data_IF_924709337582
#
_entry.id   IF_924709337582
#
_cell.length_a   1.000
_cell.length_b   1.000
_cell.length_c   1.000
_cell.angle_alpha   90.00
_cell.angle_beta   90.00
_cell.angle_gamma   90.00
#
_symmetry.space_group_name_H-M   'P 1'
#
loop_
_entity.id
_entity.type
_entity.pdbx_description
1 polymer ?
#
# COMPACT_ATOMS: atom_id res chain seq x y z
N UNK A 1 -8.72 -8.68 31.08
CA UNK A 1 -9.99 -9.28 29.79
C UNK A 1 -10.96 -10.09 30.25
N UNK A 2 -11.78 -9.70 29.77
CA UNK A 2 -12.97 -11.31 30.22
C UNK A 2 -13.72 -11.56 28.40
N UNK A 3 -13.51 -10.41 27.44
CA UNK A 3 -13.95 -11.19 26.53
C UNK A 3 -14.00 -9.68 25.92
N UNK A 4 -14.99 -9.55 24.40
CA UNK A 4 -14.42 -8.47 23.51
C UNK A 4 -16.44 -7.94 23.48
N UNK A 5 -16.60 -6.66 23.66
CA UNK A 5 -17.62 -6.19 23.18
C UNK A 5 -17.73 -5.83 21.30
N UNK A 6 -18.68 -6.20 20.63
CA UNK A 6 -18.89 -5.79 19.06
C UNK A 6 -20.11 -5.38 19.13
N UNK A 7 -20.36 -4.38 17.88
CA UNK A 7 -21.46 -3.98 17.28
C UNK A 7 -21.81 -4.19 15.70
N UNK A 8 -22.52 -4.82 14.98
CA UNK A 8 -23.04 -5.31 14.30
C UNK A 8 -24.31 -4.73 13.88
N UNK A 9 -24.90 -5.68 12.85
CA UNK A 9 -26.39 -5.15 12.14
C UNK A 9 -27.85 -5.70 12.95
N UNK A 10 -26.81 -6.63 13.90
CA UNK A 10 -28.02 -7.37 15.10
C UNK A 10 -27.72 -7.03 16.66
N UNK A 11 -27.24 -5.77 16.24
CA UNK A 11 -26.98 -4.73 17.68
C UNK A 11 -25.52 -5.15 18.38
N UNK A 12 -25.70 -4.37 19.54
CA UNK A 12 -24.61 -4.61 20.42
C UNK A 12 -24.34 -6.44 21.06
N UNK A 13 -23.20 -7.05 20.93
CA UNK A 13 -23.16 -8.30 21.31
C UNK A 13 -21.87 -8.07 22.18
N UNK A 14 -21.82 -9.17 23.27
CA UNK A 14 -20.70 -9.26 24.24
C UNK A 14 -19.85 -11.08 24.36
N UNK A 15 -19.06 -10.84 23.46
CA UNK A 15 -18.58 -12.11 22.96
C UNK A 15 -17.29 -12.90 24.24
N UNK A 16 -17.76 -13.62 25.48
CA UNK A 16 -16.46 -13.94 26.64
C UNK A 16 -15.62 -14.91 26.34
N UNK A 17 -14.94 -14.62 26.72
CA UNK A 17 -13.33 -15.68 26.29
C UNK A 17 -12.60 -15.83 27.81
N UNK A 18 -12.01 -16.80 27.73
CA UNK A 18 -11.20 -17.14 28.56
C UNK A 18 -9.36 -16.51 28.21
N UNK A 19 -9.30 -16.32 27.54
CA UNK A 19 -8.17 -15.64 26.82
C UNK A 19 -8.81 -15.32 25.36
N UNK A 20 -8.14 -14.15 25.18
CA UNK A 20 -7.96 -13.40 23.78
C UNK A 20 -6.70 -12.81 23.44
N UNK A 21 -6.73 -12.66 21.91
CA UNK A 21 -6.02 -12.49 21.37
C UNK A 21 -5.43 -11.65 20.27
N UNK A 22 -5.15 -10.17 20.81
CA UNK A 22 -4.88 -9.39 19.73
C UNK A 22 -4.39 -9.39 18.07
N UNK A 23 -5.28 -9.39 17.66
CA UNK A 23 -4.67 -9.23 15.91
C UNK A 23 -5.18 -8.34 15.11
N UNK A 24 -5.50 -7.05 16.03
CA UNK A 24 -6.06 -6.01 15.45
C UNK A 24 -4.77 -5.20 14.18
N UNK A 25 -3.89 -5.45 14.64
CA UNK A 25 -2.86 -4.22 13.57
C UNK A 25 -2.17 -3.62 14.47
N UNK A 26 -3.08 -3.31 15.20
CA UNK A 26 -2.47 -1.39 15.95
C UNK A 26 -2.66 -1.84 17.53
N UNK A 27 -3.03 -2.87 17.78
CA UNK A 27 -2.81 -3.64 19.37
C UNK A 27 -4.37 -2.80 19.82
N UNK A 28 -5.33 -2.33 18.73
CA UNK A 28 -6.49 -1.99 19.71
C UNK A 28 -7.25 -2.37 20.82
N UNK A 29 -7.17 -3.79 20.77
CA UNK A 29 -7.39 -4.55 22.15
C UNK A 29 -6.91 -4.56 23.31
N UNK A 30 -5.38 -4.44 23.21
CA UNK A 30 -4.93 -4.69 24.26
C UNK A 30 -4.41 -2.99 24.76
N UNK A 31 -4.50 -1.74 24.08
CA UNK A 31 -4.61 -0.92 24.33
C UNK A 31 -5.54 -0.18 25.01
N UNK A 32 -7.18 -0.50 24.56
CA UNK A 32 -8.40 -0.77 25.52
C UNK A 32 -8.14 -1.17 26.38
N UNK A 33 -7.82 -2.09 27.02
CA UNK A 33 -7.69 -3.02 28.18
C UNK A 33 -6.58 -2.96 28.71
N UNK A 34 -5.59 -1.52 28.63
CA UNK A 34 -4.91 -0.88 29.58
C UNK A 34 -3.48 -1.35 29.29
N UNK A 35 -3.25 -2.36 28.24
CA UNK A 35 -2.07 -3.00 28.44
C UNK A 35 -0.97 -1.61 28.45
N UNK A 36 0.19 -1.89 28.60
CA UNK A 36 1.12 -0.64 28.23
C UNK A 36 1.96 -0.76 27.51
N UNK A 37 1.47 0.03 26.59
CA UNK A 37 1.76 0.03 24.63
C UNK A 37 2.56 1.23 24.37
N UNK A 38 3.54 1.23 23.55
CA UNK A 38 4.46 2.18 23.10
C UNK A 38 4.09 2.65 21.86
N UNK A 39 3.95 4.12 21.55
CA UNK A 39 3.52 4.56 20.35
C UNK A 39 4.52 5.23 19.15
N UNK A 40 5.04 5.11 18.29
CA UNK A 40 6.00 5.96 17.52
C UNK A 40 5.55 7.43 17.61
N UNK A 41 6.05 8.58 17.76
CA UNK A 41 5.93 9.82 17.43
C UNK A 41 5.41 9.95 15.76
N UNK A 42 4.21 10.49 15.67
CA UNK A 42 3.36 10.93 14.31
C UNK A 42 4.68 10.79 13.21
N UNK A 43 5.09 11.95 13.61
CA UNK A 43 6.72 12.20 12.44
C UNK A 43 7.40 11.17 11.68
N UNK A 44 7.26 10.06 12.38
CA UNK A 44 8.42 8.85 12.58
C UNK A 44 7.90 7.64 12.08
N UNK A 45 6.74 8.03 12.14
CA UNK A 45 5.69 6.36 11.57
C UNK A 45 5.77 6.34 10.58
N UNK A 46 5.88 4.72 9.94
CA UNK A 46 5.80 4.46 8.40
C UNK A 46 4.72 4.84 7.70
N UNK A 47 5.39 5.39 6.10
CA UNK A 47 4.03 5.76 5.38
C UNK A 47 2.62 4.65 5.60
N UNK A 48 1.98 5.12 4.73
CA UNK A 48 0.54 4.56 4.53
C UNK A 48 0.38 4.66 3.08
N UNK A 49 -0.27 3.40 2.70
CA UNK A 49 -0.80 3.25 1.15
C UNK A 49 -1.93 3.05 0.78
N UNK A 50 -2.31 3.43 -0.25
CA UNK A 50 -3.60 2.88 -1.02
C UNK A 50 -3.32 1.96 -1.33
N UNK A 51 -3.80 0.77 -1.92
CA UNK A 51 -3.24 -0.25 -2.67
C UNK A 51 -4.41 -0.38 -3.86
N UNK A 52 -4.11 -0.54 -5.10
CA UNK A 52 -5.35 -0.41 -6.44
C UNK A 52 -4.94 -1.65 -7.36
N UNK A 53 -5.68 -1.86 -8.15
CA UNK A 53 -5.62 -2.58 -8.94
C UNK A 53 -6.31 -1.54 -10.38
N UNK A 54 -5.45 -2.04 -11.42
CA UNK A 54 -6.25 -1.28 -13.16
C UNK A 54 -6.56 -3.36 -14.33
N UNK A 55 -7.14 -2.24 -14.83
CA UNK A 55 -7.88 -3.21 -15.71
C UNK A 55 -7.54 -2.77 -17.58
N UNK A 56 -7.77 -3.49 -18.50
CA UNK A 56 -7.42 -2.77 -19.44
C UNK A 56 -5.66 -2.63 -20.20
N UNK A 57 -4.82 -3.03 -19.05
CA UNK A 57 -3.61 -3.72 -19.48
C UNK A 57 -2.87 -4.33 -20.56
N UNK A 58 -2.89 -3.68 -21.43
CA UNK A 58 -2.23 -4.78 -22.18
C UNK A 58 -0.87 -5.86 -21.97
N UNK A 59 -1.23 -6.74 -21.60
CA UNK A 59 -0.35 -7.69 -20.99
C UNK A 59 0.85 -7.80 -21.69
N UNK A 60 1.14 -7.83 -22.93
CA UNK A 60 2.34 -8.45 -23.51
C UNK A 60 3.42 -7.02 -23.99
N UNK A 61 2.37 -6.16 -24.19
CA UNK A 61 3.30 -4.30 -24.14
C UNK A 61 4.21 -4.00 -22.83
N UNK A 62 3.50 -4.84 -21.41
CA UNK A 62 3.23 -4.38 -20.64
C UNK A 62 4.75 -5.21 -19.88
N UNK A 63 5.15 -6.55 -20.03
CA UNK A 63 5.64 -7.38 -20.03
C UNK A 63 6.83 -6.99 -20.33
N UNK A 64 6.71 -6.47 -22.14
CA UNK A 64 8.24 -6.38 -22.97
C UNK A 64 8.93 -5.16 -22.11
N UNK A 65 7.94 -3.88 -21.74
CA UNK A 65 8.50 -2.71 -21.26
C UNK A 65 9.50 -3.16 -19.97
N UNK A 66 8.62 -4.04 -18.89
CA UNK A 66 9.31 -4.46 -18.00
C UNK A 66 10.51 -5.04 -17.97
N UNK A 67 10.67 -6.08 -19.16
CA UNK A 67 11.77 -6.75 -19.45
C UNK A 67 12.98 -5.76 -20.24
N UNK A 68 12.74 -4.75 -20.83
CA UNK A 68 13.61 -3.70 -21.36
C UNK A 68 13.90 -2.83 -20.11
N UNK A 69 13.55 -2.40 -19.03
CA UNK A 69 13.46 -1.59 -18.04
C UNK A 69 13.30 -1.98 -16.80
N UNK A 70 14.28 -3.19 -16.60
CA UNK A 70 14.72 -3.88 -15.01
C UNK A 70 15.06 -2.87 -14.40
N UNK A 71 14.19 -2.04 -13.59
CA UNK A 71 14.53 -1.18 -12.20
C UNK A 71 15.20 -1.91 -11.22
N UNK A 72 16.27 -1.27 -10.57
CA UNK A 72 16.96 -1.93 -8.87
C UNK A 72 16.05 -1.28 -8.05
N UNK A 73 16.18 -1.81 -6.90
CA UNK A 73 15.47 -0.84 -5.44
C UNK A 73 15.82 -0.39 -4.93
N UNK A 74 16.21 0.84 -5.10
CA UNK A 74 17.55 1.71 -4.60
C UNK A 74 17.09 1.83 -3.31
N UNK A 75 16.12 1.85 -2.67
CA UNK A 75 15.41 1.60 -0.93
C UNK A 75 15.98 0.85 -0.68
N UNK A 76 16.02 -0.19 -1.12
CA UNK A 76 16.71 -1.35 0.31
C UNK A 76 18.31 -2.18 -0.57
N UNK A 77 19.02 -1.10 -1.05
CA UNK A 77 20.69 -1.93 -0.93
C UNK A 77 20.70 -1.53 -2.40
N UNK A 78 21.81 -1.36 -2.48
CA UNK A 78 22.38 -0.94 -4.43
C UNK A 78 21.94 -2.32 -5.28
N UNK A 79 22.15 -3.50 -4.70
CA UNK A 79 22.22 -4.67 -5.74
C UNK A 79 20.90 -5.46 -5.36
N UNK A 80 19.85 -4.88 -4.48
CA UNK A 80 18.23 -5.75 -4.44
C UNK A 80 17.44 -6.05 -5.67
N UNK A 81 17.81 -7.11 -6.85
CA UNK A 81 16.95 -7.40 -6.90
C UNK A 81 15.74 -8.33 -7.11
N UNK A 82 14.37 -8.07 -6.74
CA UNK A 82 13.46 -8.52 -6.56
C UNK A 82 12.75 -9.75 -7.95
N UNK A 83 12.40 -10.51 -7.57
CA UNK A 83 11.91 -11.40 -8.97
C UNK A 83 10.92 -11.66 -8.18
N UNK A 84 9.62 -11.61 -9.24
CA UNK A 84 8.56 -11.95 -9.21
C UNK A 84 8.14 -12.57 -8.57
N UNK A 85 7.33 -13.36 -8.19
CA UNK A 85 6.71 -14.48 -7.45
C UNK A 85 5.56 -15.22 -7.85
N UNK A 86 5.95 -16.21 -8.94
CA UNK A 86 5.46 -17.43 -9.21
C UNK A 86 4.81 -17.24 -10.49
N UNK A 87 4.45 -16.46 -10.91
CA UNK A 87 3.63 -16.46 -12.45
C UNK A 87 4.76 -15.95 -13.49
N UNK A 88 5.57 -15.08 -13.47
CA UNK A 88 6.36 -14.63 -14.34
C UNK A 88 8.22 -15.03 -13.58
N UNK A 89 8.45 -16.34 -13.32
CA UNK A 89 9.74 -16.58 -12.52
C UNK A 89 10.86 -16.10 -13.09
N UNK A 90 10.85 -15.29 -14.38
CA UNK A 90 12.44 -15.19 -14.92
C UNK A 90 11.94 -13.67 -14.92
N UNK A 91 11.21 -13.07 -14.69
CA UNK A 91 11.49 -11.56 -14.64
C UNK A 91 11.40 -10.92 -13.43
N UNK A 92 11.76 -10.07 -13.23
CA UNK A 92 12.33 -8.71 -12.14
C UNK A 92 11.28 -8.21 -11.56
N UNK A 93 10.48 -8.13 -10.30
CA UNK A 93 9.95 -7.19 -10.04
C UNK A 93 9.90 -5.75 -10.64
N UNK A 94 10.03 -5.23 -11.27
CA UNK A 94 10.60 -3.65 -11.50
C UNK A 94 9.72 -2.73 -10.27
N UNK A 95 10.58 -1.85 -9.66
CA UNK A 95 9.77 -1.12 -9.29
C UNK A 95 9.98 0.19 -10.72
N UNK A 96 8.21 0.32 -10.71
CA UNK A 96 8.02 1.35 -11.77
C UNK A 96 8.74 3.29 -11.25
N UNK A 97 9.51 3.22 -11.52
CA UNK A 97 10.21 5.35 -11.58
C UNK A 97 9.57 5.40 -12.68
N UNK A 98 10.47 5.54 -13.96
CA UNK A 98 10.02 5.95 -15.05
C UNK A 98 9.03 6.62 -15.64
N UNK A 99 7.92 5.71 -15.53
CA UNK A 99 6.89 6.97 -16.01
C UNK A 99 5.94 7.82 -15.19
N UNK A 100 6.29 7.23 -14.09
CA UNK A 100 6.22 8.33 -12.88
C UNK A 100 7.08 9.60 -13.08
N UNK A 101 8.59 9.59 -13.20
CA UNK A 101 9.01 10.55 -13.54
C UNK A 101 9.02 11.77 -14.69
N UNK A 102 8.34 10.61 -15.85
CA UNK A 102 7.86 11.42 -17.10
C UNK A 102 6.63 12.27 -16.61
N UNK A 103 6.03 11.44 -16.03
CA UNK A 103 4.62 12.12 -15.67
C UNK A 103 4.75 13.28 -14.52
N UNK A 104 5.82 13.29 -13.55
CA UNK A 104 6.22 14.79 -13.01
C UNK A 104 6.60 15.56 -14.14
N UNK A 105 7.83 15.63 -14.98
CA UNK A 105 8.04 16.48 -15.63
C UNK A 105 7.38 16.91 -16.80
N UNK A 106 6.17 16.47 -17.24
CA UNK A 106 4.80 16.67 -17.74
C UNK A 106 3.95 17.40 -17.40
N UNK A 107 3.78 17.67 -15.71
CA UNK A 107 3.29 18.25 -14.94
C UNK A 107 1.98 17.12 -14.16
N UNK A 108 1.67 15.87 -15.40
CA UNK A 108 0.80 15.06 -14.71
C UNK A 108 0.31 15.04 -13.30
N UNK A 109 1.70 14.36 -12.95
CA UNK A 109 2.01 14.33 -10.98
C UNK A 109 2.57 15.98 -10.57
N UNK A 110 2.13 16.41 -9.46
CA UNK A 110 2.57 17.27 -8.67
C UNK A 110 3.97 17.32 -8.35
N UNK A 111 5.24 18.46 -8.89
CA UNK A 111 6.30 18.26 -7.64
C UNK A 111 6.52 17.71 -6.30
N UNK A 112 5.20 18.10 -5.50
CA UNK A 112 5.58 17.83 -4.34
C UNK A 112 5.24 16.43 -3.94
N UNK A 113 4.70 15.57 -4.95
CA UNK A 113 4.47 14.06 -4.47
C UNK A 113 5.24 13.34 -5.30
N UNK A 114 6.41 13.29 -4.39
CA UNK A 114 7.70 12.73 -4.65
C UNK A 114 7.76 11.28 -4.92
N UNK A 115 6.72 10.77 -3.85
CA UNK A 115 6.26 8.90 -3.62
C UNK A 115 5.64 8.62 -4.50
N UNK A 116 4.91 8.98 -5.10
CA UNK A 116 3.99 8.11 -6.24
C UNK A 116 4.93 7.46 -7.22
N UNK A 117 5.35 6.43 -7.09
CA UNK A 117 6.54 5.63 -7.52
C UNK A 117 6.14 3.73 -6.71
N UNK A 118 6.15 3.14 -7.48
CA UNK A 118 6.44 1.80 -7.02
C UNK A 118 6.17 0.05 -7.73
N UNK A 119 5.59 -0.72 -6.87
CA UNK A 119 5.46 -2.41 -7.03
C UNK A 119 4.17 -2.50 -8.32
N UNK A 120 3.99 -3.51 -8.31
CA UNK A 120 2.87 -4.43 -8.94
C UNK A 120 3.12 -5.90 -8.55
N UNK A 121 1.84 -6.40 -8.63
CA UNK A 121 2.21 -7.94 -7.71
C UNK A 121 1.75 -9.15 -8.67
N UNK A 122 0.44 -8.77 -9.66
CA UNK A 122 0.20 -9.86 -10.31
C UNK A 122 -0.41 -9.08 -11.48
N UNK A 123 0.36 -9.77 -13.06
CA UNK A 123 -0.93 -9.14 -14.50
C UNK A 123 -1.40 -10.54 -15.14
N UNK A 124 -2.56 -10.37 -14.63
CA UNK A 124 -3.64 -12.05 -15.45
C UNK A 124 -3.85 -11.63 -16.77
N UNK A 125 -4.33 -12.94 -17.01
CA UNK A 125 -4.21 -12.89 -18.41
C UNK A 125 -5.37 -12.30 -19.20
N UNK A 126 -6.45 -11.58 -18.47
CA UNK A 126 -7.42 -10.68 -18.42
C UNK A 126 -7.10 -9.22 -18.81
N UNK A 127 -5.99 -8.68 -18.67
CA UNK A 127 -4.85 -7.53 -18.59
C UNK A 127 -5.35 -6.77 -17.22
N UNK A 128 -5.35 -7.05 -16.06
CA UNK A 128 -5.56 -6.92 -14.86
C UNK A 128 -4.19 -6.95 -14.02
N UNK A 129 -3.91 -5.59 -14.31
CA UNK A 129 -2.95 -5.46 -12.74
C UNK A 129 -3.06 -5.32 -11.42
N UNK A 130 -2.67 -5.98 -10.61
CA UNK A 130 -3.12 -6.31 -9.44
C UNK A 130 -1.77 -6.16 -8.11
N UNK A 131 -2.43 -5.40 -7.21
CA UNK A 131 -1.72 -5.31 -5.99
C UNK A 131 -0.50 -4.01 -6.11
N UNK A 132 -0.92 -2.79 -6.93
CA UNK A 132 -0.44 -1.72 -7.11
C UNK A 132 -0.22 -1.25 -5.87
N UNK A 133 1.01 -1.06 -5.46
CA UNK A 133 1.39 -0.05 -4.33
C UNK A 133 2.44 0.84 -4.70
N UNK A 134 1.71 1.76 -5.21
CA UNK A 134 2.73 2.66 -5.57
C UNK A 134 2.04 4.30 -5.22
N UNK A 135 1.30 4.25 -3.41
CA UNK A 135 1.33 5.15 -3.39
C UNK A 135 2.00 5.14 -2.03
N UNK A 136 2.33 6.42 -1.51
CA UNK A 136 3.43 6.35 -0.11
C UNK A 136 3.43 7.45 0.71
N UNK A 137 2.37 7.86 1.53
CA UNK A 137 2.21 8.98 2.03
C UNK A 137 2.63 9.04 3.54
N UNK A 138 3.39 10.19 4.06
CA UNK A 138 3.62 10.48 5.45
C UNK A 138 2.88 11.26 6.02
N UNK A 139 3.02 11.11 7.48
CA UNK A 139 2.68 11.87 8.54
C UNK A 139 0.90 12.03 9.09
N UNK A 140 0.66 10.50 8.80
CA UNK A 140 -0.74 10.02 9.17
C UNK A 140 -0.07 9.29 10.40
N UNK A 141 -1.09 9.16 11.12
CA UNK A 141 -1.16 7.84 12.52
C UNK A 141 -2.93 7.54 12.47
N UNK A 142 -2.25 5.98 11.56
CA UNK A 142 -4.00 5.41 11.23
C UNK A 142 -4.49 4.98 12.67
N UNK A 143 -3.64 5.15 13.96
CA UNK A 143 -4.74 4.64 14.98
C UNK A 143 -5.48 6.12 15.43
N UNK A 144 -5.46 6.92 14.46
CA UNK A 144 -6.51 8.29 14.69
C UNK A 144 -7.56 7.67 13.57
N UNK A 145 -9.12 7.91 13.63
CA UNK A 145 -9.77 7.88 13.13
C UNK A 145 -9.96 8.80 11.87
N UNK A 146 -9.69 9.90 12.00
CA UNK A 146 -9.77 11.05 11.54
C UNK A 146 -8.38 11.10 10.28
N UNK A 147 -7.04 11.11 10.94
CA UNK A 147 -6.22 10.77 10.34
C UNK A 147 -6.50 9.54 9.19
N UNK A 148 -6.92 8.38 9.43
CA UNK A 148 -7.44 7.23 8.50
C UNK A 148 -8.27 7.68 7.32
N UNK A 149 -9.43 8.27 7.87
CA UNK A 149 -10.04 8.78 6.76
C UNK A 149 -9.36 9.56 5.76
N UNK A 150 -8.40 10.93 6.56
CA UNK A 150 -7.49 11.74 5.51
C UNK A 150 -7.14 11.02 4.43
N UNK A 151 -6.15 10.08 5.07
CA UNK A 151 -5.20 9.64 4.03
C UNK A 151 -5.77 8.42 3.22
N UNK A 152 -7.19 7.77 3.55
CA UNK A 152 -7.73 7.36 2.92
C UNK A 152 -8.20 8.15 1.56
N UNK A 153 -9.04 9.24 1.45
CA UNK A 153 -9.39 10.34 0.99
C UNK A 153 -8.09 10.84 -0.31
N UNK A 154 -6.75 11.36 0.72
CA UNK A 154 -5.97 11.73 -0.28
C UNK A 154 -5.34 10.40 -1.46
N UNK A 155 -5.66 9.45 -0.50
CA UNK A 155 -4.39 8.20 -1.64
C UNK A 155 -5.71 7.72 -2.73
N UNK A 156 -7.15 8.37 -2.59
CA UNK A 156 -7.62 8.15 -3.73
C UNK A 156 -7.10 8.64 -4.76
N UNK A 157 -6.91 10.39 -4.38
CA UNK A 157 -6.31 11.08 -5.35
C UNK A 157 -5.17 10.89 -6.15
N UNK A 158 -4.83 10.55 -4.50
CA UNK A 158 -3.15 10.53 -5.67
C UNK A 158 -3.36 8.97 -6.14
N UNK A 159 -3.58 7.62 -6.36
CA UNK A 159 -4.38 6.54 -6.83
C UNK A 159 -4.54 7.15 -8.90
N UNK A 160 -5.29 8.39 -8.92
CA UNK A 160 -6.01 8.81 -9.87
C UNK A 160 -4.82 9.17 -10.96
N UNK A 161 -3.71 9.80 -10.03
CA UNK A 161 -2.54 10.33 -10.56
C UNK A 161 -1.11 9.49 -11.31
N UNK A 162 -1.58 7.62 -10.39
CA UNK A 162 -0.59 6.95 -10.67
C UNK A 162 -0.79 6.31 -11.96
N UNK A 163 -2.75 5.97 -11.72
CA UNK A 163 -3.17 5.71 -13.38
C UNK A 163 -3.05 6.51 -14.37
N UNK A 164 -3.09 7.69 -14.56
CA UNK A 164 -2.81 8.47 -15.46
C UNK A 164 -1.39 7.99 -15.94
N UNK A 165 -0.10 8.10 -15.13
CA UNK A 165 0.88 8.39 -15.50
C UNK A 165 1.83 6.58 -16.10
N UNK A 166 0.98 5.69 -16.03
CA UNK A 166 0.89 4.10 -16.09
C UNK A 166 0.98 4.34 -17.57
#
# INVERSE_FOLDING_TARGET
IRGILTESKSGRQAILAERVIDATGDADIAYRAGAPCQQTPKGDMMGVTVMFSCAGVDKERFLDYVREHPSTFADWGKNWRIKTTGKEDHLFTPYLQEPFDRARSEGVIPEHLTSIAGTWSTLTEAGEATSLNMIYMLGYDCTDVWDLTRAEMEGRQQVLLAVEAL
#
